data_IF_032014528431
#
_entry.id   IF_032014528431
#
_cell.length_a   1.000
_cell.length_b   1.000
_cell.length_c   1.000
_cell.angle_alpha   90.00
_cell.angle_beta   90.00
_cell.angle_gamma   90.00
#
_symmetry.space_group_name_H-M   'P 1'
#
loop_
_entity.id
_entity.type
_entity.pdbx_description
1 polymer ?
#
# COMPACT_ATOMS: atom_id res chain seq x y z
N UNK A 1 -25.31 24.95 16.01
CA UNK A 1 -25.27 23.92 15.33
C UNK A 1 -24.87 22.29 15.61
N UNK A 2 -25.46 21.24 16.49
CA UNK A 2 -24.92 19.99 16.32
C UNK A 2 -24.46 19.01 14.94
N UNK A 3 -22.98 18.95 14.89
CA UNK A 3 -22.59 18.66 13.40
C UNK A 3 -23.33 16.87 13.31
N UNK A 4 -24.16 16.73 12.42
CA UNK A 4 -24.63 15.16 12.25
C UNK A 4 -23.91 14.05 12.44
N UNK A 5 -22.43 14.36 12.39
CA UNK A 5 -21.77 12.49 12.15
C UNK A 5 -21.30 12.33 13.31
N UNK A 6 -21.87 13.18 14.31
CA UNK A 6 -21.20 13.02 15.79
C UNK A 6 -22.37 11.87 16.34
N UNK A 7 -22.01 10.62 16.01
CA UNK A 7 -23.52 9.88 16.16
C UNK A 7 -23.33 9.34 18.10
N UNK A 8 -22.40 9.28 18.35
CA UNK A 8 -21.91 8.94 19.81
C UNK A 8 -21.34 10.00 20.79
N UNK A 9 -22.04 10.26 21.67
CA UNK A 9 -21.49 11.41 22.64
C UNK A 9 -20.58 11.13 23.89
N UNK A 10 -20.31 9.78 24.14
CA UNK A 10 -19.49 9.04 24.69
C UNK A 10 -17.93 8.98 24.63
N UNK A 11 -17.03 9.44 25.52
CA UNK A 11 -15.46 9.42 25.36
C UNK A 11 -15.38 8.19 25.27
N UNK A 12 -14.84 7.85 24.08
CA UNK A 12 -13.82 6.61 23.47
C UNK A 12 -12.72 6.57 24.68
N UNK A 13 -12.89 5.28 25.23
CA UNK A 13 -11.19 4.89 26.25
C UNK A 13 -10.46 5.26 25.33
N UNK A 14 -9.17 5.60 26.07
CA UNK A 14 -7.70 5.50 25.34
C UNK A 14 -7.04 3.97 25.39
N UNK A 15 -7.96 3.19 26.10
CA UNK A 15 -7.29 1.88 25.46
C UNK A 15 -8.47 1.25 24.04
N UNK A 16 -9.76 1.64 24.25
CA UNK A 16 -10.59 1.43 23.18
C UNK A 16 -10.30 2.14 21.67
N UNK A 17 -9.53 3.72 22.04
CA UNK A 17 -8.89 3.91 20.59
C UNK A 17 -7.51 3.68 20.41
N UNK A 18 -6.75 3.27 21.53
CA UNK A 18 -5.26 2.35 21.02
C UNK A 18 -5.86 1.12 20.29
N UNK A 19 -6.82 0.19 20.99
CA UNK A 19 -6.76 -0.94 19.99
C UNK A 19 -7.58 -0.64 18.49
N UNK A 20 -8.31 0.46 18.39
CA UNK A 20 -8.89 0.59 17.27
C UNK A 20 -7.99 0.94 16.30
N UNK A 21 -6.85 1.61 16.76
CA UNK A 21 -5.75 2.23 15.92
C UNK A 21 -4.81 1.00 15.46
N UNK A 22 -4.69 0.19 16.28
CA UNK A 22 -3.26 -0.71 16.16
C UNK A 22 -4.58 -2.09 15.22
N UNK A 23 -6.00 -2.52 15.39
CA UNK A 23 -6.24 -2.88 14.40
C UNK A 23 -6.62 -2.05 12.42
N UNK A 24 -6.95 -0.82 12.97
CA UNK A 24 -6.74 -0.08 11.61
C UNK A 24 -5.58 -0.42 10.94
N UNK A 25 -4.75 -0.37 11.69
CA UNK A 25 -2.86 -0.67 11.09
C UNK A 25 -2.74 -1.95 10.39
N UNK A 26 -3.16 -2.83 11.60
CA UNK A 26 -2.55 -3.73 11.25
C UNK A 26 -3.28 -4.64 9.68
N UNK A 27 -4.87 -4.13 9.82
CA UNK A 27 -5.76 -4.34 8.26
C UNK A 27 -5.79 -3.38 7.32
N UNK A 28 -4.59 -2.49 7.85
CA UNK A 28 -4.19 -1.49 6.33
C UNK A 28 -3.66 -2.49 5.27
N UNK A 29 -3.70 -2.23 4.04
CA UNK A 29 -3.85 -2.67 2.60
C UNK A 29 -2.06 -3.07 2.84
N UNK A 30 -0.93 -2.19 3.15
CA UNK A 30 0.57 -2.47 2.83
C UNK A 30 0.62 -3.74 3.86
N UNK A 31 0.24 -4.05 4.78
CA UNK A 31 0.40 -5.13 6.21
C UNK A 31 -0.08 -6.57 5.32
N UNK A 32 -1.32 -6.95 4.18
CA UNK A 32 -1.58 -7.30 4.03
C UNK A 32 -0.78 -7.86 2.50
N UNK A 33 -0.46 -7.18 2.21
CA UNK A 33 0.32 -7.82 0.96
C UNK A 33 2.18 -7.97 1.18
N UNK A 34 2.49 -7.01 2.89
CA UNK A 34 3.48 -8.06 3.46
C UNK A 34 3.51 -9.31 3.69
N UNK A 35 2.20 -9.84 4.64
CA UNK A 35 1.49 -11.43 4.82
C UNK A 35 1.69 -12.15 3.76
N UNK A 36 1.10 -11.53 2.69
CA UNK A 36 0.45 -12.31 0.97
C UNK A 36 2.23 -12.79 0.50
N UNK A 37 2.92 -11.72 0.24
CA UNK A 37 4.23 -11.98 -0.30
C UNK A 37 4.87 -12.60 0.42
N UNK A 38 5.30 -12.91 2.11
CA UNK A 38 6.06 -13.58 2.69
C UNK A 38 5.83 -15.38 2.45
N UNK A 39 4.20 -15.45 1.90
CA UNK A 39 3.74 -16.67 2.42
C UNK A 39 4.28 -16.71 1.10
N UNK A 40 4.07 -16.47 -0.11
CA UNK A 40 4.54 -16.66 -1.21
C UNK A 40 5.25 -17.37 -2.14
N UNK A 41 6.42 -16.04 -1.29
CA UNK A 41 7.80 -16.57 -1.31
C UNK A 41 8.45 -17.86 -1.25
N UNK A 42 7.72 -18.59 0.22
CA UNK A 42 7.94 -19.84 0.58
C UNK A 42 7.89 -20.97 -0.52
N UNK A 43 6.96 -20.68 -1.56
CA UNK A 43 7.07 -21.47 -2.47
C UNK A 43 8.40 -21.64 -3.89
N UNK A 44 9.17 -20.73 -3.38
CA UNK A 44 10.76 -20.92 -4.08
C UNK A 44 11.40 -21.82 -3.33
N UNK A 45 12.17 -22.55 -4.53
CA UNK A 45 12.61 -24.03 -4.67
C UNK A 45 13.77 -23.76 -3.50
N UNK A 46 14.62 -22.63 -3.44
CA UNK A 46 15.99 -22.93 -2.83
C UNK A 46 15.79 -21.40 -1.59
N UNK A 47 16.67 -21.21 -0.51
CA UNK A 47 16.71 -20.36 0.90
C UNK A 47 16.65 -19.34 -0.03
N UNK A 48 18.10 -19.80 -1.13
CA UNK A 48 18.55 -17.82 -1.48
C UNK A 48 17.57 -17.31 -2.31
N UNK A 49 16.96 -17.98 -3.61
CA UNK A 49 15.90 -17.18 -4.19
C UNK A 49 14.67 -17.12 -2.83
N UNK A 50 14.39 -18.00 -2.28
CA UNK A 50 13.43 -17.24 -1.31
C UNK A 50 13.54 -16.04 -0.70
N UNK A 51 14.74 -16.10 -0.05
CA UNK A 51 15.29 -14.28 0.17
C UNK A 51 15.47 -13.35 -1.00
N UNK A 52 15.87 -13.61 -1.77
CA UNK A 52 15.69 -12.70 -2.93
C UNK A 52 14.36 -12.29 -3.32
N UNK A 53 13.26 -13.15 -3.51
CA UNK A 53 11.97 -12.63 -3.39
C UNK A 53 11.56 -12.36 -2.69
N UNK A 54 11.52 -12.69 -1.68
CA UNK A 54 10.83 -11.65 -0.70
C UNK A 54 11.70 -10.36 0.17
N UNK A 55 13.19 -9.85 -0.35
CA UNK A 55 13.62 -8.78 -0.75
C UNK A 55 12.85 -7.49 -1.76
N UNK A 56 13.06 -8.31 -2.66
CA UNK A 56 12.23 -8.04 -3.90
C UNK A 56 10.74 -7.32 -3.70
N UNK A 57 10.12 -8.33 -3.38
CA UNK A 57 8.58 -7.99 -3.24
C UNK A 57 8.58 -7.03 -1.71
N UNK A 58 9.14 -7.01 -0.97
CA UNK A 58 9.11 -5.76 0.05
C UNK A 58 9.56 -5.00 -0.42
N UNK A 59 10.72 -4.25 -1.16
CA UNK A 59 11.17 -3.24 -0.95
C UNK A 59 10.21 -2.78 -2.05
N UNK A 60 9.50 -3.53 -3.48
CA UNK A 60 8.68 -2.89 -4.50
C UNK A 60 7.20 -2.75 -3.72
N UNK A 61 6.72 -3.76 -2.53
CA UNK A 61 5.42 -3.52 -2.35
C UNK A 61 5.18 -2.71 -1.07
N UNK A 62 5.90 -2.39 -0.39
CA UNK A 62 6.16 -1.34 1.16
C UNK A 62 6.76 -0.63 0.65
N UNK A 63 8.22 -0.89 1.23
CA UNK A 63 9.32 -0.17 1.25
C UNK A 63 8.96 1.33 0.22
N UNK A 64 8.99 1.40 -1.21
CA UNK A 64 8.88 2.15 -2.14
C UNK A 64 7.83 2.79 -2.06
N UNK A 65 6.70 2.22 -1.91
CA UNK A 65 5.00 2.95 -1.84
C UNK A 65 5.05 3.44 -0.68
N UNK A 66 5.41 3.18 0.29
CA UNK A 66 5.81 4.24 1.69
C UNK A 66 6.61 5.45 1.78
N UNK A 67 7.42 4.65 1.62
CA UNK A 67 8.92 6.15 0.85
C UNK A 67 7.77 7.11 -0.04
N UNK A 68 7.69 6.95 -0.88
CA UNK A 68 6.26 8.00 -1.80
C UNK A 68 6.07 8.52 -0.86
N UNK A 69 4.15 8.02 -0.03
CA UNK A 69 3.91 8.49 0.47
C UNK A 69 4.22 9.09 1.49
N UNK A 70 5.25 8.79 2.07
CA UNK A 70 6.08 9.80 3.00
C UNK A 70 6.63 11.25 2.63
N UNK A 71 7.30 10.50 1.45
CA UNK A 71 7.84 12.33 1.19
C UNK A 71 7.20 13.17 0.52
N UNK A 72 5.90 12.36 0.00
CA UNK A 72 4.61 13.71 -0.63
C UNK A 72 4.16 14.11 0.51
N UNK A 73 3.42 13.51 1.33
CA UNK A 73 3.35 13.74 3.24
C UNK A 73 3.86 15.38 3.51
N UNK A 74 5.51 14.99 3.91
CA UNK A 74 6.07 16.07 4.03
C UNK A 74 6.64 17.18 3.15
N UNK A 75 6.34 16.98 1.82
CA UNK A 75 6.76 17.93 0.83
C UNK A 75 5.77 18.86 1.14
N UNK A 76 3.96 18.44 1.33
CA UNK A 76 2.78 19.20 1.36
C UNK A 76 2.20 19.52 2.71
N UNK A 77 3.10 19.34 4.06
CA UNK A 77 2.96 20.02 5.64
C UNK A 77 1.77 19.07 6.01
N UNK A 78 1.52 18.12 5.12
CA UNK A 78 0.59 17.23 6.20
C UNK A 78 1.08 16.49 7.14
N UNK A 79 0.95 17.19 8.59
CA UNK A 79 1.49 15.86 10.21
C UNK A 79 0.78 15.13 10.05
N UNK A 80 -0.61 14.63 9.73
CA UNK A 80 -1.04 13.58 9.75
C UNK A 80 -1.38 12.23 8.52
N UNK A 81 -0.10 12.28 8.33
CA UNK A 81 -0.14 11.11 7.14
C UNK A 81 -1.03 11.01 6.43
N UNK A 82 -1.73 11.97 6.02
CA UNK A 82 -3.24 11.50 4.83
C UNK A 82 -2.71 13.55 4.26
N UNK A 83 -2.94 12.12 2.64
CA UNK A 83 -2.68 13.54 1.44
C UNK A 83 -4.06 14.09 1.02
N UNK A 84 -4.15 15.41 1.81
CA UNK A 84 -5.52 15.95 1.47
C UNK A 84 -5.98 16.21 0.46
N UNK A 85 -4.97 17.07 -0.63
CA UNK A 85 -5.98 17.16 -2.19
C UNK A 85 -5.44 16.32 -3.02
N UNK A 86 -6.61 16.10 -3.81
CA UNK A 86 -6.88 15.42 -4.93
C UNK A 86 -5.70 15.48 -5.69
N UNK A 87 -5.20 16.40 -6.29
CA UNK A 87 -4.39 17.14 -7.31
C UNK A 87 -3.01 16.35 -6.49
N UNK A 88 -3.02 16.23 -5.32
CA UNK A 88 -1.52 15.48 -5.09
C UNK A 88 -1.36 14.09 -4.90
N UNK A 89 -2.54 13.40 -4.83
CA UNK A 89 -2.97 12.27 -5.04
C UNK A 89 -2.20 11.27 -6.50
N UNK A 90 -2.65 12.33 -7.42
CA UNK A 90 -2.36 11.15 -8.90
C UNK A 90 -0.88 10.72 -8.71
N UNK A 91 0.53 12.27 -8.74
CA UNK A 91 1.89 11.76 -9.23
C UNK A 91 2.13 10.29 -7.87
N UNK A 92 1.67 10.15 -6.41
CA UNK A 92 2.02 8.93 -5.69
C UNK A 92 1.64 7.73 -6.11
N UNK A 93 0.53 7.49 -6.65
CA UNK A 93 0.20 6.53 -7.56
C UNK A 93 0.21 5.94 -8.95
N UNK A 94 0.79 7.08 -9.40
CA UNK A 94 1.24 6.85 -10.76
C UNK A 94 2.77 6.46 -10.62
N UNK A 95 3.52 6.81 -9.33
CA UNK A 95 4.70 6.28 -8.89
C UNK A 95 4.70 5.39 -8.40
N UNK A 96 4.10 5.05 -7.56
CA UNK A 96 3.53 3.50 -7.23
C UNK A 96 3.45 2.33 -8.31
N UNK A 97 2.66 2.86 -9.54
CA UNK A 97 2.37 1.76 -10.23
C UNK A 97 3.33 1.71 -10.61
N UNK A 98 4.28 2.40 -10.97
CA UNK A 98 5.58 2.46 -12.33
C UNK A 98 6.68 1.34 -11.05
N UNK A 99 6.35 1.59 -9.45
CA UNK A 99 7.48 0.75 -8.66
C UNK A 99 6.44 -0.82 -8.42
N UNK A 100 5.50 -0.89 -8.42
CA UNK A 100 5.15 -2.29 -8.93
C UNK A 100 5.21 -2.85 -10.44
N UNK A 101 4.97 -2.30 -11.25
CA UNK A 101 5.48 -2.70 -12.90
C UNK A 101 7.05 -2.96 -12.72
N UNK A 102 7.84 -2.34 -11.85
CA UNK A 102 9.18 -2.49 -12.36
C UNK A 102 9.36 -3.69 -11.44
N UNK A 103 8.65 -4.19 -10.17
CA UNK A 103 9.03 -4.91 -9.23
C UNK A 103 8.44 -6.00 -9.90
N UNK A 104 7.49 -6.01 -10.70
CA UNK A 104 6.63 -7.48 -11.36
C UNK A 104 8.03 -7.78 -12.61
N UNK A 105 8.06 -7.15 -13.51
CA UNK A 105 9.72 -7.26 -14.08
C UNK A 105 10.88 -8.01 -13.36
N UNK A 106 11.42 -7.01 -12.32
CA UNK A 106 12.19 -7.85 -11.19
C UNK A 106 11.95 -9.33 -10.91
N UNK A 107 10.80 -9.54 -10.64
CA UNK A 107 10.55 -10.80 -10.28
C UNK A 107 10.67 -11.86 -11.52
N UNK A 108 10.04 -11.27 -12.43
CA UNK A 108 9.66 -12.22 -13.54
C UNK A 108 11.07 -12.58 -14.33
N UNK A 109 12.05 -11.65 -13.70
CA UNK A 109 13.32 -12.04 -14.16
C UNK A 109 14.44 -12.88 -13.55
N UNK A 110 13.86 -12.95 -12.10
CA UNK A 110 14.39 -13.71 -11.31
C UNK A 110 14.00 -15.19 -11.30
N UNK A 111 13.01 -15.35 -12.61
CA UNK A 111 12.35 -17.05 -12.68
C UNK A 111 11.85 -16.92 -11.11
N UNK A 112 10.98 -16.66 -10.44
CA UNK A 112 10.65 -17.21 -9.13
C UNK A 112 8.72 -17.66 -9.41
N UNK A 113 8.50 -18.21 -8.59
CA UNK A 113 7.57 -18.92 -8.84
C UNK A 113 6.28 -18.18 -9.43
N UNK A 114 5.13 -18.60 -10.77
CA UNK A 114 4.27 -17.58 -11.10
C UNK A 114 3.70 -16.49 -10.63
N UNK A 115 3.26 -17.17 -9.64
CA UNK A 115 1.81 -16.63 -8.99
C UNK A 115 2.44 -15.14 -7.65
N UNK A 116 3.81 -15.35 -7.71
CA UNK A 116 4.58 -14.23 -6.82
C UNK A 116 4.59 -12.79 -8.02
N UNK A 117 4.89 -13.40 -9.27
CA UNK A 117 5.44 -11.84 -10.08
C UNK A 117 3.80 -11.70 -10.80
N UNK A 118 2.83 -12.32 -10.92
CA UNK A 118 1.61 -11.94 -11.24
C UNK A 118 0.54 -11.61 -10.33
N UNK A 119 1.47 -11.51 -8.51
CA UNK A 119 0.08 -10.77 -7.89
C UNK A 119 0.97 -9.26 -7.62
N UNK A 120 2.09 -9.30 -8.02
CA UNK A 120 2.66 -7.87 -7.86
C UNK A 120 2.10 -7.07 -9.27
N UNK A 121 1.95 -7.86 -10.52
CA UNK A 121 0.96 -7.51 -11.61
C UNK A 121 -0.42 -6.91 -11.29
N UNK A 122 -0.70 -7.34 -10.50
CA UNK A 122 -2.41 -7.13 -10.34
C UNK A 122 -2.10 -6.35 -9.59
N UNK A 123 -1.55 -6.41 -8.30
CA UNK A 123 -1.23 -5.06 -8.02
C UNK A 123 -0.70 -3.49 -8.47
N UNK A 124 -0.14 -3.71 -9.44
CA UNK A 124 0.25 -2.76 -10.39
C UNK A 124 -1.05 -2.70 -11.56
N UNK A 125 -1.47 -2.95 -11.87
CA UNK A 125 -2.92 -3.10 -12.86
C UNK A 125 -3.89 -2.59 -11.69
N UNK A 126 -4.13 -2.79 -10.68
CA UNK A 126 -5.01 -2.64 -9.82
C UNK A 126 -5.21 -1.04 -9.21
N UNK A 127 -3.78 -0.55 -8.75
CA UNK A 127 -3.45 0.93 -8.62
C UNK A 127 -3.71 1.69 -9.54
N UNK A 128 -3.27 1.09 -10.86
CA UNK A 128 -3.57 1.72 -11.95
C UNK A 128 -4.61 1.92 -12.56
N UNK A 129 -5.34 1.47 -12.55
CA UNK A 129 -7.28 1.21 -12.28
C UNK A 129 -7.38 2.06 -11.49
N UNK A 130 -7.35 2.38 -10.32
CA UNK A 130 -7.38 3.78 -9.13
C UNK A 130 -6.56 5.16 -9.99
N UNK A 131 -5.40 5.27 -10.32
CA UNK A 131 -5.50 6.39 -10.89
C UNK A 131 -5.84 6.88 -11.52
N UNK A 132 -6.25 6.44 -13.04
CA UNK A 132 -7.06 6.40 -13.95
C UNK A 132 -8.28 7.25 -13.35
N UNK A 133 -8.97 6.08 -12.66
CA UNK A 133 -10.10 6.60 -11.83
C UNK A 133 -10.34 8.02 -11.42
N UNK A 134 -9.68 7.81 -10.31
CA UNK A 134 -9.20 8.93 -9.62
C UNK A 134 -8.83 10.63 -10.44
N UNK A 135 -8.79 10.35 -11.49
CA UNK A 135 -8.91 11.75 -12.82
C UNK A 135 -10.20 12.28 -13.21
N UNK A 136 -11.41 10.79 -13.14
CA UNK A 136 -12.67 11.31 -13.41
C UNK A 136 -13.60 11.19 -12.51
N UNK A 137 -13.02 10.69 -11.44
CA UNK A 137 -14.25 10.57 -10.07
C UNK A 137 -13.49 11.05 -8.88
N UNK A 138 -14.19 11.66 -8.14
CA UNK A 138 -14.04 12.47 -6.87
C UNK A 138 -14.05 11.11 -5.90
N UNK A 139 -12.78 10.54 -5.85
CA UNK A 139 -12.98 9.36 -4.72
C UNK A 139 -12.18 9.71 -3.81
N UNK A 140 -13.18 10.02 -2.56
CA UNK A 140 -12.81 9.99 -1.49
C UNK A 140 -12.50 8.46 -0.28
N UNK A 141 -11.06 8.32 -0.52
CA UNK A 141 -10.06 6.77 -0.26
C UNK A 141 -10.02 7.53 1.23
#
# INVERSE_FOLDING_TARGET
MRDPTHLFEGEISPGTRKLAQFISTIFQPPFIALFAFILLSLKCDTPEQTAVCMAVSVLFSIVIPMAIIVFYARKFGNDDLDVVKREERAAPLLIGTVAYALGTVALFLLDVPDVVWVMMLCYSVVTFSIYIISKWWKISV
#
